data_IF_910546369217
#
_entry.id   IF_910546369217
#
_cell.length_a   1.000
_cell.length_b   1.000
_cell.length_c   1.000
_cell.angle_alpha   90.00
_cell.angle_beta   90.00
_cell.angle_gamma   90.00
#
_symmetry.space_group_name_H-M   'P 1'
#
loop_
_entity.id
_entity.type
_entity.pdbx_description
1 polymer ?
#
# COMPACT_ATOMS: atom_id res chain seq x y z
N UNK A 1 -13.48 -17.08 30.60
CA UNK A 1 -12.47 -16.59 29.32
C UNK A 1 -13.65 -15.67 28.95
N UNK A 2 -12.56 -14.65 28.71
CA UNK A 2 -13.49 -13.36 28.03
C UNK A 2 -14.19 -13.58 26.73
N UNK A 3 -15.12 -13.20 25.85
CA UNK A 3 -15.41 -13.43 24.71
C UNK A 3 -14.59 -12.02 23.75
N UNK A 4 -13.96 -12.90 23.21
CA UNK A 4 -12.98 -11.69 22.57
C UNK A 4 -14.21 -11.67 21.22
N UNK A 5 -14.32 -10.11 20.82
CA UNK A 5 -14.87 -9.43 20.08
C UNK A 5 -14.45 -9.33 19.13
N UNK A 6 -15.08 -10.19 18.27
CA UNK A 6 -14.77 -9.90 16.71
C UNK A 6 -14.90 -8.63 15.82
N UNK A 7 -13.48 -7.81 16.26
CA UNK A 7 -12.85 -6.60 15.91
C UNK A 7 -12.93 -6.45 14.31
N UNK A 8 -12.05 -7.47 13.82
CA UNK A 8 -12.34 -7.09 12.64
C UNK A 8 -13.87 -7.87 11.31
N UNK A 9 -14.80 -7.60 11.94
CA UNK A 9 -15.67 -8.15 11.13
C UNK A 9 -16.66 -7.24 11.22
N UNK A 10 -16.13 -6.66 9.56
CA UNK A 10 -17.51 -5.18 9.20
C UNK A 10 -18.50 -5.05 9.81
N UNK A 11 -18.77 -4.41 10.05
CA UNK A 11 -20.10 -3.82 11.29
C UNK A 11 -21.82 -3.62 10.77
N UNK A 12 -21.25 -3.53 9.38
CA UNK A 12 -22.52 -2.97 8.37
C UNK A 12 -22.92 -4.27 7.04
N UNK A 13 -22.10 -4.88 7.57
CA UNK A 13 -22.39 -6.28 6.37
C UNK A 13 -23.19 -7.74 7.48
N UNK A 14 -24.19 -8.48 6.86
CA UNK A 14 -24.99 -9.08 7.66
C UNK A 14 -24.64 -10.51 6.86
N UNK A 15 -24.23 -11.63 7.98
CA UNK A 15 -24.39 -12.61 7.37
C UNK A 15 -25.90 -13.30 6.49
N UNK A 16 -25.28 -13.76 5.53
CA UNK A 16 -25.89 -14.30 4.24
C UNK A 16 -26.07 -15.78 4.78
N UNK A 17 -27.14 -16.67 4.68
CA UNK A 17 -26.92 -17.98 4.66
C UNK A 17 -27.03 -18.98 3.84
N UNK A 18 -25.77 -18.74 3.35
CA UNK A 18 -25.01 -19.42 2.24
C UNK A 18 -23.80 -20.04 2.78
N UNK A 19 -23.95 -21.62 3.25
CA UNK A 19 -22.41 -22.20 3.29
C UNK A 19 -21.86 -22.23 2.61
N UNK A 20 -20.83 -22.01 2.21
CA UNK A 20 -19.93 -21.75 1.14
C UNK A 20 -18.97 -23.79 1.87
N UNK A 21 -17.88 -24.13 0.97
CA UNK A 21 -17.02 -24.91 1.36
C UNK A 21 -15.90 -24.28 2.22
N UNK A 22 -15.61 -25.01 3.35
CA UNK A 22 -14.94 -24.71 4.63
C UNK A 22 -13.83 -25.66 5.07
N UNK A 23 -12.65 -25.57 5.42
CA UNK A 23 -12.33 -26.74 6.01
C UNK A 23 -12.31 -27.02 6.94
N UNK A 24 -12.08 -28.03 8.09
CA UNK A 24 -12.45 -28.66 9.34
C UNK A 24 -11.57 -27.41 10.65
N UNK A 25 -12.71 -27.22 11.35
CA UNK A 25 -12.44 -26.13 12.19
C UNK A 25 -13.00 -24.49 11.91
N UNK A 26 -13.34 -24.49 10.84
CA UNK A 26 -13.73 -23.45 10.07
C UNK A 26 -15.32 -23.06 9.92
N UNK A 27 -15.88 -21.97 9.83
CA UNK A 27 -17.12 -21.74 9.35
C UNK A 27 -17.12 -21.01 8.06
N UNK A 28 -17.65 -20.97 6.97
CA UNK A 28 -17.23 -20.05 5.99
C UNK A 28 -18.75 -19.36 5.85
N UNK A 29 -18.54 -17.98 5.56
CA UNK A 29 -19.58 -17.40 5.86
C UNK A 29 -20.06 -16.21 4.88
N UNK A 30 -20.89 -16.30 4.09
CA UNK A 30 -20.80 -14.94 3.91
C UNK A 30 -21.52 -13.67 4.00
N UNK A 31 -20.75 -13.00 3.94
CA UNK A 31 -21.20 -11.43 4.43
C UNK A 31 -22.09 -10.79 3.03
N UNK A 32 -22.99 -9.96 3.39
CA UNK A 32 -23.44 -8.64 2.35
C UNK A 32 -24.00 -7.61 3.08
N UNK A 33 -23.84 -6.80 2.35
CA UNK A 33 -24.21 -5.44 2.82
C UNK A 33 -24.03 -4.28 1.70
N UNK A 34 -24.54 -3.10 1.60
CA UNK A 34 -24.29 -1.84 0.81
C UNK A 34 -23.67 -1.99 -0.81
N UNK A 35 -24.30 -3.78 -1.09
CA UNK A 35 -24.15 -3.60 -2.20
C UNK A 35 -22.67 -4.15 -2.87
N UNK A 36 -22.10 -4.80 -1.58
CA UNK A 36 -20.53 -5.26 -1.70
C UNK A 36 -20.70 -6.85 -0.93
N UNK A 37 -20.25 -8.18 -1.62
CA UNK A 37 -20.13 -9.22 -0.70
C UNK A 37 -18.98 -9.54 -0.68
N UNK A 38 -18.42 -10.37 0.47
CA UNK A 38 -17.43 -11.08 0.52
C UNK A 38 -17.44 -12.40 1.43
N UNK A 39 -16.76 -13.50 0.93
CA UNK A 39 -16.66 -14.63 1.74
C UNK A 39 -15.60 -15.10 2.63
N UNK A 40 -15.78 -15.20 3.77
CA UNK A 40 -15.01 -15.19 4.70
C UNK A 40 -14.64 -16.02 5.53
N UNK A 41 -13.74 -16.78 6.19
CA UNK A 41 -13.16 -17.87 7.02
C UNK A 41 -13.41 -17.82 8.40
N UNK A 42 -13.86 -17.82 9.44
CA UNK A 42 -14.41 -17.58 10.43
C UNK A 42 -13.63 -19.00 10.96
N UNK A 43 -12.92 -19.02 11.85
CA UNK A 43 -12.24 -19.81 12.95
C UNK A 43 -13.29 -20.57 14.04
N UNK A 44 -13.74 -21.95 14.37
CA UNK A 44 -14.40 -21.81 15.43
C UNK A 44 -13.85 -21.33 16.83
N UNK A 45 -14.58 -21.31 17.74
CA UNK A 45 -13.76 -21.26 19.15
C UNK A 45 -12.82 -22.13 19.19
N UNK A 46 -11.10 -21.57 19.31
CA UNK A 46 -10.20 -22.81 19.85
C UNK A 46 -9.71 -22.46 21.34
N UNK A 47 -10.83 -23.44 21.93
CA UNK A 47 -10.28 -23.71 23.43
C UNK A 47 -9.55 -24.52 24.24
N UNK A 48 -8.69 -25.60 22.77
CA UNK A 48 -8.31 -26.43 23.60
C UNK A 48 -7.26 -27.27 22.22
N UNK A 49 -5.88 -28.00 22.89
CA UNK A 49 -5.06 -28.44 22.08
C UNK A 49 -5.86 -29.39 20.81
N UNK A 50 -6.86 -29.92 21.38
CA UNK A 50 -8.09 -30.85 20.30
C UNK A 50 -8.79 -29.96 18.91
N UNK A 51 -9.05 -28.96 19.76
CA UNK A 51 -9.70 -27.82 19.20
C UNK A 51 -8.82 -27.59 17.79
N UNK A 52 -7.19 -26.69 18.22
CA UNK A 52 -6.40 -26.73 17.45
C UNK A 52 -6.43 -27.65 16.43
N UNK A 53 -5.60 -28.85 16.48
CA UNK A 53 -5.52 -30.14 15.44
C UNK A 53 -6.37 -30.30 14.92
N UNK A 54 -7.79 -30.41 15.67
CA UNK A 54 -8.54 -30.64 14.36
C UNK A 54 -8.60 -29.87 13.10
N UNK A 55 -8.47 -28.51 13.98
CA UNK A 55 -8.84 -27.63 12.60
C UNK A 55 -7.38 -27.83 11.73
N UNK A 56 -6.46 -27.77 11.87
CA UNK A 56 -5.32 -27.70 11.25
C UNK A 56 -4.74 -29.26 10.37
N UNK A 57 -5.89 -30.41 10.49
CA UNK A 57 -5.58 -31.40 9.97
C UNK A 57 -5.86 -31.47 8.50
N UNK A 58 -6.47 -31.01 7.93
CA UNK A 58 -7.03 -30.56 6.20
C UNK A 58 -5.99 -29.37 5.72
N UNK A 59 -5.29 -28.60 6.08
CA UNK A 59 -4.46 -27.46 5.74
C UNK A 59 -3.86 -27.80 5.37
N UNK A 60 -3.09 -27.59 4.17
CA UNK A 60 -1.28 -27.68 3.52
C UNK A 60 -0.48 -26.43 4.56
N UNK A 61 0.52 -27.12 4.70
CA UNK A 61 1.37 -26.22 5.89
C UNK A 61 2.86 -25.39 4.92
N UNK A 62 3.23 -24.52 5.29
CA UNK A 62 4.52 -24.23 4.29
C UNK A 62 5.67 -23.38 6.16
N UNK A 63 6.79 -23.18 6.04
CA UNK A 63 7.92 -22.85 6.61
C UNK A 63 7.92 -23.68 7.59
N UNK A 64 8.54 -22.90 8.82
CA UNK A 64 7.91 -23.63 10.32
C UNK A 64 6.77 -23.77 10.51
N UNK A 65 6.44 -24.50 11.38
CA UNK A 65 4.76 -25.16 12.11
C UNK A 65 5.45 -25.46 13.61
N UNK A 66 4.66 -25.09 14.48
CA UNK A 66 4.25 -25.43 15.78
C UNK A 66 4.09 -26.88 16.11
N UNK A 67 5.06 -27.60 17.17
CA UNK A 67 4.95 -29.29 17.18
C UNK A 67 3.32 -29.36 18.14
N UNK A 68 2.14 -29.78 17.22
CA UNK A 68 0.86 -30.35 17.93
C UNK A 68 0.84 -30.94 19.10
N UNK A 69 1.70 -31.52 19.42
CA UNK A 69 1.99 -32.59 20.51
C UNK A 69 2.46 -31.79 22.21
N UNK A 70 3.21 -30.57 21.70
CA UNK A 70 3.70 -29.77 22.70
C UNK A 70 2.84 -28.43 22.72
N UNK A 71 1.71 -28.09 22.34
CA UNK A 71 1.22 -26.88 21.96
C UNK A 71 -0.03 -26.51 23.23
N UNK A 72 0.16 -25.15 23.90
CA UNK A 72 -0.26 -25.13 24.39
C UNK A 72 -0.72 -23.19 24.60
N UNK A 73 -2.55 -23.47 24.50
CA UNK A 73 -2.60 -21.83 24.29
C UNK A 73 -2.46 -20.87 25.31
N UNK A 74 -2.14 -19.64 24.80
CA UNK A 74 -1.53 -18.84 26.07
C UNK A 74 -2.93 -17.55 25.87
N UNK A 75 -3.19 -17.33 24.80
CA UNK A 75 -3.93 -16.23 24.83
C UNK A 75 -4.54 -15.72 23.46
N UNK A 76 -5.60 -14.68 23.69
CA UNK A 76 -6.31 -14.71 22.12
C UNK A 76 -6.49 -13.51 22.23
N UNK A 77 -6.37 -12.29 21.24
CA UNK A 77 -6.74 -11.77 20.81
C UNK A 77 -7.77 -11.15 19.56
N UNK A 78 -7.87 -10.18 19.49
CA UNK A 78 -8.69 -9.45 18.38
C UNK A 78 -8.13 -7.98 17.65
N UNK A 79 -7.97 -7.83 16.58
CA UNK A 79 -7.87 -6.32 15.56
C UNK A 79 -9.12 -6.27 14.33
N UNK A 80 -8.49 -5.47 13.84
CA UNK A 80 -9.13 -4.46 12.37
C UNK A 80 -8.84 -6.14 11.25
N UNK A 81 -7.69 -7.02 11.46
CA UNK A 81 -7.03 -7.22 10.40
C UNK A 81 -7.87 -8.91 10.94
N UNK A 82 -8.08 -9.08 12.13
CA UNK A 82 -8.50 -11.07 11.86
C UNK A 82 -7.88 -11.13 13.95
N UNK A 83 -8.40 -12.52 14.01
CA UNK A 83 -7.99 -13.15 15.03
C UNK A 83 -6.41 -13.66 15.43
N UNK A 84 -6.41 -13.39 16.80
CA UNK A 84 -4.45 -13.55 16.97
C UNK A 84 -4.95 -14.51 18.40
N UNK A 85 -4.09 -15.60 17.90
CA UNK A 85 -3.80 -16.29 19.15
C UNK A 85 -2.21 -16.83 19.05
N UNK A 86 -2.07 -16.66 20.26
CA UNK A 86 -0.61 -17.00 21.33
C UNK A 86 -0.58 -18.36 21.81
N UNK A 87 0.21 -19.14 21.17
CA UNK A 87 0.41 -20.40 21.74
C UNK A 87 2.00 -20.71 22.20
N UNK A 88 2.12 -22.01 22.55
CA UNK A 88 4.02 -22.07 23.20
C UNK A 88 4.12 -23.55 22.85
N UNK A 89 4.74 -23.80 22.39
CA UNK A 89 5.08 -25.03 21.44
C UNK A 89 6.89 -25.66 21.71
N UNK A 90 7.15 -26.12 22.59
CA UNK A 90 8.61 -27.05 22.54
C UNK A 90 9.67 -25.63 23.50
N UNK A 91 8.87 -24.93 24.04
CA UNK A 91 9.51 -23.85 24.69
C UNK A 91 9.70 -22.33 24.29
N UNK A 92 9.06 -22.58 22.52
CA UNK A 92 9.54 -21.57 22.00
C UNK A 92 7.73 -20.82 22.13
N UNK A 93 7.74 -19.47 21.88
CA UNK A 93 6.59 -18.66 21.82
C UNK A 93 6.10 -18.22 20.44
N UNK A 94 4.92 -18.48 19.73
CA UNK A 94 4.43 -18.19 18.56
C UNK A 94 3.25 -17.49 18.38
N UNK A 95 2.89 -16.56 17.69
CA UNK A 95 1.69 -15.70 17.20
C UNK A 95 1.10 -16.48 15.78
N UNK A 96 -0.34 -16.97 15.99
CA UNK A 96 -0.80 -17.50 14.82
C UNK A 96 -1.67 -16.36 14.71
N UNK A 97 -1.82 -15.96 13.61
CA UNK A 97 -2.80 -14.65 13.15
C UNK A 97 -3.72 -15.09 11.84
N UNK A 98 -4.67 -15.27 12.22
CA UNK A 98 -5.86 -15.95 11.12
C UNK A 98 -6.41 -14.76 10.20
N UNK A 99 -6.25 -14.74 8.89
CA UNK A 99 -6.53 -14.27 7.72
C UNK A 99 -8.60 -14.35 7.26
N UNK A 100 -8.93 -13.76 7.95
CA UNK A 100 -10.82 -14.12 8.03
C UNK A 100 -11.16 -14.24 6.32
N UNK A 101 -10.71 -13.08 5.73
CA UNK A 101 -10.95 -13.10 4.23
C UNK A 101 -9.68 -13.91 3.17
N UNK A 102 -8.85 -14.62 3.94
CA UNK A 102 -7.63 -14.86 2.96
C UNK A 102 -6.73 -14.02 2.78
N UNK A 103 -5.90 -14.88 2.47
CA UNK A 103 -4.47 -13.85 1.64
C UNK A 103 -4.18 -14.59 0.07
N UNK A 104 -3.26 -14.28 -0.33
CA UNK A 104 -2.75 -14.97 -1.94
C UNK A 104 -1.39 -15.96 -1.21
N UNK A 105 -0.97 -16.92 -2.04
CA UNK A 105 -0.10 -17.85 -1.50
C UNK A 105 1.28 -17.13 -1.61
N UNK A 106 1.79 -16.09 -1.74
CA UNK A 106 2.76 -15.79 -2.04
C UNK A 106 3.67 -14.98 -0.63
N UNK A 107 2.69 -14.98 0.43
CA UNK A 107 3.36 -14.99 1.60
C UNK A 107 4.87 -14.97 1.80
N UNK A 108 5.12 -17.09 1.91
CA UNK A 108 5.91 -17.49 1.89
C UNK A 108 7.06 -16.27 0.97
N UNK A 109 6.79 -16.46 0.13
CA UNK A 109 7.95 -16.07 -1.13
C UNK A 109 8.05 -14.49 -0.70
N UNK A 110 7.30 -13.45 -0.13
CA UNK A 110 7.42 -12.39 0.85
C UNK A 110 8.43 -12.27 1.65
N UNK A 111 8.02 -13.31 2.58
CA UNK A 111 8.94 -13.83 4.07
C UNK A 111 10.41 -14.50 3.47
N UNK A 112 10.77 -15.19 2.68
CA UNK A 112 11.94 -15.78 2.28
C UNK A 112 12.93 -14.66 1.73
N UNK A 113 12.76 -14.00 1.40
CA UNK A 113 13.36 -13.10 0.32
C UNK A 113 13.73 -11.48 0.74
N UNK A 114 13.13 -11.98 1.65
CA UNK A 114 12.78 -10.20 2.53
C UNK A 114 13.88 -10.03 3.58
N UNK A 115 14.34 -8.51 3.50
CA UNK A 115 15.43 -7.89 4.61
C UNK A 115 15.33 -8.46 5.80
N UNK A 116 17.11 -8.78 6.68
CA UNK A 116 17.18 -9.07 7.97
C UNK A 116 15.93 -7.97 9.10
N UNK A 117 16.09 -6.95 8.53
CA UNK A 117 14.91 -5.86 9.37
C UNK A 117 13.74 -6.04 8.78
N UNK A 118 13.14 -6.86 8.33
CA UNK A 118 12.10 -7.19 7.99
C UNK A 118 11.41 -8.54 9.42
N UNK A 119 10.50 -8.36 10.05
CA UNK A 119 9.74 -9.02 10.70
C UNK A 119 8.60 -10.06 9.92
N UNK A 120 9.13 -11.10 9.67
CA UNK A 120 8.20 -12.29 8.60
C UNK A 120 7.78 -12.98 9.29
N UNK A 121 6.86 -13.84 8.82
CA UNK A 121 6.10 -15.32 9.04
C UNK A 121 6.96 -15.75 8.88
N UNK A 122 7.22 -16.78 9.55
CA UNK A 122 8.24 -18.26 9.60
C UNK A 122 7.48 -19.29 9.09
N UNK A 123 5.98 -19.38 9.08
CA UNK A 123 5.54 -20.78 8.45
C UNK A 123 3.70 -20.27 8.06
N UNK A 124 3.04 -21.01 7.72
CA UNK A 124 1.52 -21.06 7.40
C UNK A 124 0.61 -22.17 7.41
N UNK A 125 -0.72 -22.04 7.35
CA UNK A 125 -1.43 -22.91 6.64
C UNK A 125 -2.44 -22.35 5.78
N UNK A 126 -2.82 -23.33 4.90
CA UNK A 126 -3.34 -22.89 3.51
C UNK A 126 -4.39 -23.61 3.53
N UNK A 127 -5.48 -22.97 2.83
CA UNK A 127 -6.64 -23.99 2.17
C UNK A 127 -7.25 -23.54 0.86
N UNK A 128 -6.93 -24.15 -0.21
CA UNK A 128 -7.40 -23.92 -1.72
C UNK A 128 -6.39 -23.02 -1.88
N UNK A 129 -5.31 -22.96 -1.96
CA UNK A 129 -4.33 -22.09 -2.15
C UNK A 129 -4.13 -20.35 -1.59
N UNK A 130 -4.74 -20.29 -0.58
CA UNK A 130 -4.69 -19.51 0.43
C UNK A 130 -4.34 -19.51 1.59
N UNK A 131 -3.04 -18.49 1.99
CA UNK A 131 -3.17 -18.63 2.91
C UNK A 131 -4.20 -18.27 4.18
N UNK A 132 -4.72 -19.04 5.43
CA UNK A 132 -5.50 -18.54 6.08
C UNK A 132 -5.24 -18.67 7.42
N UNK A 133 -3.87 -18.98 7.62
CA UNK A 133 -3.14 -18.52 9.34
C UNK A 133 -2.10 -18.71 8.78
N UNK A 134 -1.17 -17.23 9.24
CA UNK A 134 0.41 -16.90 9.40
C UNK A 134 0.75 -17.08 10.86
N UNK A 135 1.87 -17.83 10.56
CA UNK A 135 2.61 -18.23 11.69
C UNK A 135 4.08 -17.55 12.19
N UNK A 136 4.10 -16.91 13.64
CA UNK A 136 5.87 -16.40 13.80
C UNK A 136 6.25 -16.55 14.98
N UNK A 137 6.98 -16.56 15.25
CA UNK A 137 8.24 -16.60 16.21
C UNK A 137 8.17 -15.21 17.12
N UNK A 138 7.38 -15.13 18.54
CA UNK A 138 7.26 -14.10 19.14
C UNK A 138 8.56 -13.38 19.23
N UNK A 139 8.86 -12.10 18.98
CA UNK A 139 10.13 -11.08 19.16
C UNK A 139 8.82 -9.99 20.02
N UNK A 140 10.09 -9.18 21.01
CA UNK A 140 9.31 -8.28 21.74
C UNK A 140 9.94 -7.10 21.37
N UNK A 141 9.22 -6.20 20.61
CA UNK A 141 9.45 -4.85 20.55
C UNK A 141 8.69 -3.45 21.35
N UNK A 142 9.90 -2.68 21.36
CA UNK A 142 9.79 -1.49 22.33
C UNK A 142 8.06 -0.65 22.23
N UNK A 143 8.00 -0.15 20.75
CA UNK A 143 6.71 0.33 20.86
C UNK A 143 6.71 -0.17 19.05
N UNK A 144 5.87 0.89 18.33
CA UNK A 144 5.68 0.72 16.97
C UNK A 144 5.81 1.75 16.19
N UNK A 145 6.14 2.37 15.35
CA UNK A 145 6.33 3.70 14.82
C UNK A 145 4.60 4.60 14.50
N UNK A 146 3.47 3.96 14.96
CA UNK A 146 2.34 4.67 14.69
C UNK A 146 2.34 5.36 15.90
N UNK A 147 2.23 4.71 17.52
CA UNK A 147 2.23 5.38 18.75
C UNK A 147 3.30 6.56 18.68
N UNK A 148 4.61 6.12 18.49
CA UNK A 148 5.42 7.24 18.93
C UNK A 148 5.40 8.47 17.96
N UNK A 149 4.67 7.92 16.32
CA UNK A 149 4.16 9.04 15.86
C UNK A 149 3.37 10.40 16.11
N UNK A 150 2.37 9.47 16.35
CA UNK A 150 0.98 10.30 17.29
C UNK A 150 1.59 10.93 18.38
N UNK A 151 2.22 10.63 19.53
CA UNK A 151 2.92 11.36 20.55
C UNK A 151 3.80 12.69 19.93
N UNK A 152 4.15 12.48 18.71
CA UNK A 152 5.22 13.30 17.94
C UNK A 152 4.51 14.30 17.73
N UNK A 153 3.30 14.19 17.11
CA UNK A 153 2.28 14.76 16.19
C UNK A 153 1.75 15.75 16.89
N UNK A 154 1.02 15.62 18.09
CA UNK A 154 0.16 15.61 19.14
C UNK A 154 1.26 16.74 20.09
N UNK A 155 2.49 16.44 20.32
CA UNK A 155 3.73 17.01 20.91
C UNK A 155 4.28 18.54 19.86
N UNK A 156 3.99 18.32 18.57
CA UNK A 156 4.19 19.48 17.66
C UNK A 156 5.92 18.96 17.32
N UNK A 157 6.59 17.91 17.56
CA UNK A 157 7.99 17.74 17.94
C UNK A 157 8.28 17.53 16.59
N UNK A 158 8.57 17.92 15.78
CA UNK A 158 8.98 18.35 14.46
C UNK A 158 10.08 17.60 14.23
N UNK A 159 11.23 17.32 15.01
CA UNK A 159 12.65 16.67 14.88
C UNK A 159 11.79 15.31 15.13
N UNK A 160 11.72 14.57 15.60
CA UNK A 160 10.87 13.21 16.23
C UNK A 160 10.32 13.00 15.05
N UNK A 161 9.32 13.45 14.77
CA UNK A 161 8.58 12.97 13.54
C UNK A 161 9.13 12.66 12.29
N UNK A 162 9.82 13.91 11.78
CA UNK A 162 10.92 13.59 10.69
C UNK A 162 11.77 12.43 11.00
N UNK A 163 12.51 12.32 12.14
CA UNK A 163 13.08 10.96 12.25
C UNK A 163 12.57 9.70 12.45
N UNK A 164 11.65 9.70 12.64
CA UNK A 164 10.07 8.31 12.29
C UNK A 164 10.14 7.78 10.97
N UNK A 165 9.50 8.81 10.38
CA UNK A 165 9.17 8.91 9.19
C UNK A 165 10.33 8.57 8.18
N UNK A 166 11.89 9.41 8.53
CA UNK A 166 12.72 8.80 7.32
C UNK A 166 12.64 7.17 7.83
N UNK A 167 12.92 6.82 9.05
CA UNK A 167 13.63 5.36 9.29
C UNK A 167 12.36 4.58 8.74
N UNK A 168 10.76 5.15 9.17
CA UNK A 168 9.97 4.43 8.45
C UNK A 168 9.88 3.86 7.01
N UNK A 169 10.19 4.77 5.93
CA UNK A 169 10.33 5.31 4.37
C UNK A 169 12.04 4.01 4.01
N UNK A 170 12.86 4.01 5.14
CA UNK A 170 13.73 3.42 5.10
C UNK A 170 13.89 1.68 5.12
N UNK A 171 12.60 1.46 6.03
CA UNK A 171 12.65 -0.42 6.40
C UNK A 171 11.74 -0.83 5.41
N UNK A 172 10.61 0.24 4.68
CA UNK A 172 10.02 -0.44 3.48
C UNK A 172 10.78 -0.31 2.26
N UNK A 173 12.13 0.72 2.12
CA UNK A 173 13.01 1.04 1.26
C UNK A 173 14.05 -0.40 0.99
N UNK A 174 14.22 -1.22 2.05
CA UNK A 174 15.15 -2.19 2.66
C UNK A 174 13.94 -3.61 2.24
N UNK A 175 12.83 -3.40 2.49
CA UNK A 175 12.27 -4.64 1.77
C UNK A 175 12.46 -4.48 0.39
N UNK A 176 11.74 -3.59 -0.23
CA UNK A 176 11.78 -3.45 -1.71
C UNK A 176 12.84 -3.71 -2.30
N UNK A 177 14.41 -3.66 -1.76
CA UNK A 177 15.66 -3.82 -2.15
C UNK A 177 16.26 -5.11 -1.94
N UNK A 178 15.21 -6.01 -1.34
CA UNK A 178 15.68 -7.81 -1.07
C UNK A 178 14.61 -8.38 -1.84
N UNK A 179 13.92 -7.53 -2.23
CA UNK A 179 12.86 -8.55 -3.09
C UNK A 179 13.53 -7.92 -5.04
N UNK A 180 13.43 -7.10 -5.28
CA UNK A 180 14.01 -6.84 -6.52
C UNK A 180 14.93 -8.14 -7.86
N UNK A 181 15.41 -8.56 -7.00
CA UNK A 181 15.66 -9.47 -7.54
C UNK A 181 15.18 -10.95 -7.47
N UNK A 182 13.93 -11.31 -7.21
CA UNK A 182 13.36 -12.07 -6.94
C UNK A 182 12.32 -12.75 -7.88
N UNK A 183 11.73 -11.52 -8.02
CA UNK A 183 10.63 -10.94 -9.64
C UNK A 183 10.33 -10.01 -9.75
N UNK A 184 10.65 -9.78 -11.34
CA UNK A 184 10.07 -7.94 -11.31
C UNK A 184 8.82 -8.63 -13.02
N UNK A 185 7.90 -8.09 -12.56
CA UNK A 185 7.02 -7.98 -13.69
C UNK A 185 6.77 -7.00 -14.88
N UNK A 186 6.43 -7.08 -15.98
CA UNK A 186 6.12 -6.01 -16.44
C UNK A 186 4.94 -5.05 -16.08
N UNK A 187 5.02 -3.64 -16.40
CA UNK A 187 3.85 -2.86 -15.59
C UNK A 187 2.88 -3.73 -16.31
N UNK A 188 1.05 -2.96 -15.64
CA UNK A 188 0.21 -3.95 -16.21
C UNK A 188 -1.17 -2.98 -16.19
N UNK A 189 -0.68 -1.97 -16.82
CA UNK A 189 -2.11 -0.71 -16.94
C UNK A 189 -3.14 -1.32 -16.98
N UNK A 190 -3.61 -2.33 -17.63
CA UNK A 190 -4.92 -2.60 -18.37
C UNK A 190 -5.41 -2.82 -16.82
N UNK A 191 -4.83 -4.10 -15.79
CA UNK A 191 -5.24 -4.44 -15.18
C UNK A 191 -5.87 -3.34 -13.93
N UNK A 192 -4.74 -2.40 -13.62
CA UNK A 192 -4.95 -1.09 -12.84
C UNK A 192 -5.67 -0.55 -12.82
N UNK A 193 -5.66 -0.04 -14.87
CA UNK A 193 -6.94 0.89 -14.96
C UNK A 193 -8.31 0.44 -14.53
N UNK A 194 -8.80 -1.13 -14.88
CA UNK A 194 -9.55 -2.34 -14.68
C UNK A 194 -10.24 -1.72 -13.32
N UNK A 195 -9.20 -2.07 -12.15
CA UNK A 195 -9.37 -2.02 -10.86
C UNK A 195 -9.70 -0.68 -10.43
N UNK A 196 -9.08 0.60 -10.51
CA UNK A 196 -9.52 1.74 -10.70
C UNK A 196 -10.99 2.21 -10.48
N UNK A 197 -11.02 1.67 -12.14
CA UNK A 197 -12.76 1.45 -12.89
C UNK A 197 -13.48 0.69 -11.49
N UNK A 198 -13.63 -0.39 -11.45
CA UNK A 198 -14.38 -1.19 -10.87
C UNK A 198 -14.58 -0.71 -9.32
N UNK A 199 -13.48 -0.06 -8.28
CA UNK A 199 -13.18 0.71 -7.30
C UNK A 199 -14.37 1.63 -7.74
N UNK A 200 -14.40 2.42 -8.77
CA UNK A 200 -15.35 3.81 -8.77
C UNK A 200 -16.57 3.54 -9.11
N UNK A 201 -16.86 2.96 -9.74
CA UNK A 201 -17.77 1.89 -9.73
C UNK A 201 -18.77 1.85 -8.43
N UNK A 202 -18.23 0.40 -8.06
CA UNK A 202 -18.45 0.44 -6.78
C UNK A 202 -19.15 1.13 -5.47
N UNK A 203 -17.75 2.62 -5.81
CA UNK A 203 -18.33 3.35 -4.60
C UNK A 203 -19.21 4.64 -5.23
N UNK A 204 -19.66 4.21 -6.10
CA UNK A 204 -20.13 5.45 -7.18
C UNK A 204 -19.37 6.75 -7.29
N UNK A 205 -18.29 6.75 -7.47
CA UNK A 205 -17.43 7.79 -7.55
C UNK A 205 -17.41 8.78 -8.53
N UNK A 206 -18.31 9.79 -8.63
CA UNK A 206 -18.30 10.06 -10.72
C UNK A 206 -16.80 10.78 -10.88
N UNK A 207 -16.14 10.48 -9.69
CA UNK A 207 -14.15 10.94 -10.15
C UNK A 207 -13.55 9.73 -11.12
N UNK A 208 -12.91 10.06 -12.36
CA UNK A 208 -12.87 8.95 -12.82
C UNK A 208 -11.21 9.67 -13.39
N UNK A 209 -10.26 8.88 -12.36
CA UNK A 209 -9.03 9.01 -13.19
C UNK A 209 -8.02 8.65 -14.32
N UNK A 210 -7.86 9.59 -15.48
CA UNK A 210 -7.53 9.60 -16.59
C UNK A 210 -5.83 9.59 -16.87
N UNK A 211 -5.28 10.08 -16.20
CA UNK A 211 -3.71 10.03 -16.46
C UNK A 211 -3.01 8.53 -16.35
N UNK A 212 -2.34 8.48 -17.12
CA UNK A 212 -1.58 7.08 -17.54
C UNK A 212 -0.81 6.70 -16.27
N UNK A 213 -0.30 5.71 -15.66
CA UNK A 213 0.48 5.49 -15.11
C UNK A 213 2.08 5.26 -15.81
N UNK A 214 2.94 5.56 -14.63
CA UNK A 214 4.55 5.61 -15.20
C UNK A 214 4.86 4.37 -15.52
N UNK A 215 5.18 4.64 -16.65
CA UNK A 215 5.96 3.76 -17.85
C UNK A 215 6.96 2.55 -17.20
N UNK A 216 7.96 3.51 -16.28
CA UNK A 216 8.84 2.82 -15.52
C UNK A 216 8.51 1.94 -14.07
N UNK A 217 7.49 1.66 -13.93
CA UNK A 217 6.82 1.22 -12.57
C UNK A 217 6.65 -0.20 -12.70
N UNK A 218 7.88 -0.76 -12.96
CA UNK A 218 7.74 -2.54 -12.75
C UNK A 218 7.36 -2.98 -11.34
N UNK A 219 6.54 -3.88 -11.70
CA UNK A 219 5.75 -4.68 -10.35
C UNK A 219 6.78 -5.80 -10.18
N UNK A 220 6.10 -6.13 -8.45
CA UNK A 220 7.27 -6.90 -7.38
C UNK A 220 5.86 -7.84 -6.34
N UNK A 221 6.77 -8.21 -5.51
CA UNK A 221 6.06 -8.56 -4.76
C UNK A 221 5.50 -7.79 -3.86
N UNK A 222 4.24 -6.75 -3.99
CA UNK A 222 3.36 -5.88 -3.33
C UNK A 222 3.39 -6.21 -1.43
N UNK A 223 3.64 -5.60 -0.85
CA UNK A 223 3.18 -5.93 0.61
C UNK A 223 1.47 -6.19 0.61
N UNK A 224 1.09 -4.92 0.14
CA UNK A 224 -0.71 -5.01 -0.01
C UNK A 224 -0.53 -3.74 0.75
N UNK A 225 -1.37 -3.50 2.09
CA UNK A 225 -1.39 -2.82 2.59
C UNK A 225 -0.13 -2.40 3.78
N UNK A 226 0.04 -1.28 3.97
CA UNK A 226 1.13 -1.12 4.95
C UNK A 226 1.37 0.30 5.45
N UNK A 227 1.15 -0.02 6.95
CA UNK A 227 0.69 0.82 7.74
C UNK A 227 2.10 1.69 8.70
N UNK A 228 2.10 2.48 9.50
CA UNK A 228 2.93 2.85 10.68
C UNK A 228 3.05 1.66 12.07
N UNK A 229 1.97 1.01 12.42
CA UNK A 229 1.36 0.07 13.11
C UNK A 229 1.89 -1.23 12.74
N UNK A 230 2.98 -1.88 11.24
CA UNK A 230 3.30 -2.21 10.83
C UNK A 230 4.55 -2.33 10.86
N UNK A 231 5.42 -1.10 11.30
CA UNK A 231 6.67 -0.62 11.81
C UNK A 231 6.71 -0.71 12.94
N UNK A 232 7.94 -1.73 13.79
CA UNK A 232 8.23 -1.98 14.87
C UNK A 232 9.52 -1.52 15.22
N UNK A 233 9.78 -0.86 16.48
CA UNK A 233 11.01 -0.25 17.05
C UNK A 233 12.01 -1.25 18.30
N UNK A 234 12.59 -1.62 17.82
CA UNK A 234 13.25 -2.52 19.09
C UNK A 234 14.14 -1.55 20.15
N UNK A 235 14.29 -2.39 21.11
CA UNK A 235 15.29 -1.82 22.44
C UNK A 235 15.87 -0.95 21.85
N UNK A 236 17.10 -1.33 21.13
CA UNK A 236 18.38 -0.35 20.01
C UNK A 236 17.65 0.40 19.13
N UNK A 237 16.63 0.68 19.31
CA UNK A 237 15.68 2.27 18.17
C UNK A 237 16.13 1.46 16.76
N UNK A 238 16.20 0.29 16.50
CA UNK A 238 16.15 -0.16 15.24
C UNK A 238 14.60 -0.25 14.54
N UNK A 239 14.52 -0.55 13.54
CA UNK A 239 13.07 -0.22 12.97
C UNK A 239 13.03 -1.37 12.03
N UNK A 240 11.80 -2.41 12.34
CA UNK A 240 11.77 -3.38 11.42
C UNK A 240 10.44 -3.44 10.86
N UNK A 241 10.29 -3.80 9.40
CA UNK A 241 8.91 -3.91 8.89
C UNK A 241 8.17 -5.02 9.02
N UNK A 242 7.16 -5.11 9.09
CA UNK A 242 6.25 -6.40 10.03
C UNK A 242 5.41 -6.75 8.44
N UNK A 243 5.52 -7.76 7.89
CA UNK A 243 4.78 -8.28 6.87
C UNK A 243 3.42 -8.90 7.25
N UNK A 244 2.32 -7.90 7.79
CA UNK A 244 1.02 -8.21 8.09
C UNK A 244 -0.17 -8.51 7.18
N UNK A 245 -0.95 -9.19 8.05
CA UNK A 245 -2.25 -9.63 7.11
C UNK A 245 -2.90 -8.76 6.39
N UNK A 246 -3.78 -8.85 5.15
CA UNK A 246 -4.30 -8.13 4.43
C UNK A 246 -5.28 -7.46 4.80
N UNK A 247 -5.55 -6.01 4.66
CA UNK A 247 -6.31 -5.48 5.30
C UNK A 247 -7.89 -5.55 4.70
N UNK A 248 -9.24 -5.18 5.67
CA UNK A 248 -10.62 -5.48 5.05
C UNK A 248 -11.05 -4.58 3.50
N UNK A 249 -10.20 -3.99 2.99
CA UNK A 249 -11.06 -3.87 1.63
C UNK A 249 -10.49 -5.22 0.65
N UNK A 250 -9.25 -5.35 0.99
CA UNK A 250 -8.46 -6.68 -0.05
C UNK A 250 -9.08 -7.56 0.18
N UNK A 251 -10.24 -7.67 1.12
CA UNK A 251 -11.22 -8.91 1.17
C UNK A 251 -12.49 -8.51 0.61
N UNK A 252 -12.75 -7.38 0.63
CA UNK A 252 -13.87 -6.62 0.00
C UNK A 252 -13.33 -6.80 -2.01
N UNK A 253 -12.27 -6.34 -2.25
CA UNK A 253 -11.94 -6.19 -3.52
C UNK A 253 -10.49 -6.88 -3.60
N UNK A 254 -10.57 -7.97 -4.19
CA UNK A 254 -9.16 -8.84 -4.02
C UNK A 254 -8.42 -8.07 -4.64
N UNK A 255 -6.68 -7.90 -5.12
CA UNK A 255 -5.65 -7.87 -5.68
C UNK A 255 -5.27 -9.05 -6.84
N UNK A 256 -5.56 -8.46 -7.70
CA UNK A 256 -5.46 -10.10 -8.69
C UNK A 256 -4.34 -9.47 -9.95
N UNK A 257 -3.42 -8.90 -9.46
CA UNK A 257 -2.02 -8.81 -10.07
C UNK A 257 -0.97 -7.79 -9.19
N UNK A 258 0.09 -7.81 -9.39
CA UNK A 258 1.05 -7.45 -8.72
C UNK A 258 1.02 -5.85 -9.42
N UNK A 259 1.59 -5.00 -8.20
CA UNK A 259 1.92 -3.51 -7.80
C UNK A 259 3.19 -2.90 -8.19
N UNK A 260 3.55 -1.60 -8.27
CA UNK A 260 4.88 -1.41 -7.77
C UNK A 260 4.90 -1.07 -6.59
N UNK A 261 6.31 -0.67 -6.28
CA UNK A 261 7.06 -0.30 -5.39
C UNK A 261 6.12 0.72 -4.65
N UNK A 262 6.08 2.20 -5.55
CA UNK A 262 4.94 3.26 -5.40
C UNK A 262 4.42 2.88 -4.44
N UNK A 263 2.87 2.47 -5.08
CA UNK A 263 1.75 1.43 -4.31
C UNK A 263 1.88 1.57 -2.68
N UNK A 264 3.04 0.69 -2.27
CA UNK A 264 3.33 0.64 -1.17
C UNK A 264 3.92 1.66 -0.33
N UNK A 265 4.79 2.83 -1.11
CA UNK A 265 4.66 3.45 -0.08
C UNK A 265 3.72 4.51 -0.17
N UNK A 266 2.81 4.74 -0.97
CA UNK A 266 1.27 5.15 -1.03
C UNK A 266 0.84 4.87 0.45
N UNK A 267 0.93 3.34 1.14
CA UNK A 267 -0.18 3.08 1.87
C UNK A 267 0.27 3.80 3.15
N UNK A 268 1.67 4.07 3.51
CA UNK A 268 2.41 4.86 3.95
C UNK A 268 1.65 6.18 4.34
N UNK A 269 1.71 6.82 3.11
CA UNK A 269 1.74 8.41 2.53
C UNK A 269 0.37 8.60 3.51
N UNK A 270 -0.71 7.76 3.03
CA UNK A 270 -2.40 7.78 3.32
C UNK A 270 -2.21 7.72 4.80
N UNK A 271 -1.36 6.79 5.52
CA UNK A 271 -1.53 6.15 7.05
C UNK A 271 -0.79 7.50 7.78
N UNK A 272 0.38 8.41 7.35
CA UNK A 272 0.94 9.83 7.30
C UNK A 272 -0.44 10.61 7.48
N UNK A 273 -1.40 10.53 6.20
CA UNK A 273 -2.31 11.53 6.37
C UNK A 273 -3.51 11.44 6.97
N UNK A 274 -3.09 10.03 7.45
CA UNK A 274 -4.46 9.98 8.39
C UNK A 274 -4.48 9.80 10.00
N UNK A 275 -3.43 9.99 10.31
CA UNK A 275 -2.79 10.26 11.68
C UNK A 275 -2.70 11.55 11.78
N UNK A 276 -2.51 12.47 10.84
CA UNK A 276 -2.06 13.87 10.84
C UNK A 276 -3.28 14.80 10.95
N UNK A 277 -4.25 14.32 10.34
CA UNK A 277 -5.58 14.63 10.41
C UNK A 277 -6.26 14.94 11.89
N UNK A 278 -6.20 12.64 12.10
CA UNK A 278 -6.61 12.32 13.66
C UNK A 278 -5.66 13.62 14.89
N UNK A 279 -4.54 14.11 14.92
CA UNK A 279 -4.24 14.16 15.52
C UNK A 279 -3.80 15.90 15.42
N UNK A 280 -4.73 16.81 14.47
CA UNK A 280 -4.71 18.07 14.42
C UNK A 280 -3.35 18.32 14.44
N UNK A 281 -2.56 17.89 13.73
CA UNK A 281 -1.17 18.38 14.13
C UNK A 281 -0.57 19.82 13.80
N UNK A 282 -0.13 20.70 14.25
CA UNK A 282 0.41 22.26 13.48
C UNK A 282 1.57 21.89 12.83
N UNK A 283 2.31 20.94 12.83
CA UNK A 283 3.70 20.52 11.62
C UNK A 283 3.24 20.46 10.49
N UNK A 284 3.58 21.44 9.44
CA UNK A 284 3.89 20.81 8.26
C UNK A 284 3.81 19.65 7.34
N UNK A 285 3.03 19.59 7.04
CA UNK A 285 2.45 18.17 6.21
C UNK A 285 3.06 17.95 5.10
N UNK A 286 3.73 18.62 4.37
CA UNK A 286 4.81 18.92 3.35
C UNK A 286 6.16 18.64 3.89
N UNK A 287 6.64 18.95 4.45
CA UNK A 287 8.04 18.28 5.64
C UNK A 287 7.85 17.07 5.55
N UNK A 288 7.16 16.64 6.44
CA UNK A 288 6.84 14.78 7.14
C UNK A 288 6.78 14.20 5.92
N UNK A 289 6.06 14.48 4.74
CA UNK A 289 5.79 13.61 3.61
C UNK A 289 7.16 13.62 2.94
N UNK A 290 7.55 14.39 2.60
CA UNK A 290 9.37 14.64 2.35
C UNK A 290 10.12 13.77 2.88
N UNK A 291 10.40 13.70 4.47
CA UNK A 291 11.16 12.81 5.17
C UNK A 291 10.86 11.39 5.09
N UNK A 292 9.46 10.77 4.97
CA UNK A 292 9.12 9.87 5.09
C UNK A 292 9.60 8.96 3.36
N UNK A 293 9.34 10.39 2.44
CA UNK A 293 9.65 9.82 1.09
C UNK A 293 11.38 9.70 0.55
N UNK A 294 12.23 10.61 1.45
CA UNK A 294 13.29 10.35 1.13
C UNK A 294 14.01 9.23 1.95
N UNK A 295 13.40 8.91 2.99
CA UNK A 295 13.75 7.52 3.68
C UNK A 295 13.87 6.52 2.50
N UNK A 296 12.28 6.21 2.08
CA UNK A 296 12.65 5.10 1.35
C UNK A 296 13.30 5.51 -0.41
N UNK A 297 13.78 6.63 -0.73
CA UNK A 297 14.26 6.98 -1.50
C UNK A 297 15.69 6.51 -1.31
N UNK A 298 16.29 6.72 -0.41
CA UNK A 298 17.85 6.28 0.05
C UNK A 298 17.76 4.50 0.02
N UNK A 299 16.74 4.03 0.80
CA UNK A 299 16.88 2.58 0.64
C UNK A 299 16.51 1.94 -0.39
N UNK A 300 15.36 2.40 -0.68
CA UNK A 300 14.60 1.28 -2.06
C UNK A 300 15.73 1.64 -3.73
N UNK A 301 15.28 0.57 -4.57
CA UNK A 301 16.61 0.26 -5.79
C UNK A 301 15.91 1.59 -6.74
N UNK A 302 17.36 2.33 -6.68
CA UNK A 302 17.19 3.38 -7.90
C UNK A 302 16.19 3.22 -9.10
N UNK A 303 16.47 2.37 -9.21
CA UNK A 303 15.27 2.11 -10.94
C UNK A 303 13.66 2.23 -10.59
N UNK A 304 13.25 1.89 -9.03
CA UNK A 304 12.10 2.18 -9.07
C UNK A 304 11.63 3.19 -8.07
N UNK A 305 13.10 3.86 -7.09
CA UNK A 305 13.08 5.42 -6.46
C UNK A 305 13.19 6.72 -7.40
N UNK A 306 13.32 6.08 -8.92
CA UNK A 306 13.28 7.40 -9.62
C UNK A 306 13.00 8.87 -9.67
N UNK A 307 13.11 9.86 -10.21
CA UNK A 307 12.23 11.14 -10.22
C UNK A 307 11.05 10.75 -10.73
N UNK A 308 11.20 10.27 -12.14
CA UNK A 308 10.65 9.79 -13.28
C UNK A 308 9.16 9.07 -12.66
N UNK A 309 9.44 8.34 -11.90
CA UNK A 309 8.30 7.53 -11.01
C UNK A 309 7.31 8.20 -10.15
N UNK A 310 8.03 9.10 -9.86
CA UNK A 310 6.96 10.11 -9.33
C UNK A 310 6.02 11.41 -9.79
N UNK A 311 6.68 11.60 -11.10
CA UNK A 311 5.91 12.49 -11.44
C UNK A 311 4.12 12.43 -11.82
N UNK A 312 3.63 13.68 -11.31
CA UNK A 312 2.14 13.30 -11.53
C UNK A 312 1.50 13.06 -12.79
N UNK A 313 2.11 13.98 -13.91
CA UNK A 313 1.61 14.02 -14.78
C UNK A 313 1.51 12.82 -15.89
N UNK A 314 1.86 11.93 -14.62
CA UNK A 314 1.89 9.92 -15.25
C UNK A 314 1.59 9.48 -13.99
N UNK A 315 0.55 9.66 -13.47
CA UNK A 315 0.20 9.31 -12.07
C UNK A 315 1.00 9.32 -11.33
N UNK A 316 2.13 8.95 -11.29
CA UNK A 316 3.24 8.82 -10.23
C UNK A 316 2.62 8.31 -8.64
N UNK A 317 2.94 8.96 -7.42
CA UNK A 317 2.65 8.58 -6.28
C UNK A 317 1.15 9.17 -6.04
N UNK A 318 0.20 10.09 -7.34
CA UNK A 318 -0.86 10.89 -6.76
C UNK A 318 -2.27 9.28 -7.22
N UNK A 319 -2.04 8.51 -8.26
CA UNK A 319 -2.50 7.70 -8.75
C UNK A 319 -2.83 6.29 -7.64
N UNK A 320 -1.82 6.51 -6.89
CA UNK A 320 -1.86 5.19 -5.91
C UNK A 320 -2.82 5.61 -4.43
N UNK A 321 -2.45 7.40 -3.90
CA UNK A 321 -2.91 7.67 -2.86
C UNK A 321 -4.83 7.98 -2.98
N UNK A 322 -5.16 7.90 -4.60
CA UNK A 322 -6.37 7.89 -5.03
C UNK A 322 -6.89 6.53 -4.70
N UNK A 323 -5.89 5.34 -5.08
CA UNK A 323 -6.88 4.02 -5.00
C UNK A 323 -6.93 4.16 -3.83
N UNK A 324 -5.75 4.15 -2.58
CA UNK A 324 -5.75 4.02 -1.25
C UNK A 324 -7.05 4.61 -0.50
N UNK A 325 -7.14 6.28 -0.92
CA UNK A 325 -8.79 6.77 -0.80
C UNK A 325 -9.95 5.84 -1.27
N UNK A 326 -9.51 5.55 -1.90
CA UNK A 326 -11.26 5.00 -2.90
C UNK A 326 -11.50 3.98 -1.71
N UNK A 327 -10.02 2.87 -1.11
CA UNK A 327 -10.09 1.58 -0.43
C UNK A 327 -10.77 1.98 1.01
N UNK A 328 -9.94 3.42 1.89
CA UNK A 328 -10.66 3.54 2.84
C UNK A 328 -12.22 3.56 2.74
N UNK A 329 -12.65 4.51 1.94
CA UNK A 329 -14.26 4.91 1.40
C UNK A 329 -14.64 3.37 1.23
N UNK A 330 -14.13 2.11 1.37
CA UNK A 330 -15.02 0.82 0.61
C UNK A 330 -15.05 0.57 2.11
N UNK A 331 -13.91 0.72 3.24
CA UNK A 331 -13.97 -0.38 4.24
C UNK A 331 -15.10 0.75 5.43
N UNK A 332 -15.01 1.73 5.26
CA UNK A 332 -15.52 2.81 6.09
C UNK A 332 -17.05 2.42 5.29
N UNK A 333 -17.00 2.17 4.30
CA UNK A 333 -18.69 1.82 4.08
C UNK A 333 -19.12 0.00 4.44
N UNK A 334 -18.61 -0.16 4.28
CA UNK A 334 -18.86 -1.65 4.75
C UNK A 334 -18.75 -1.93 6.83
N UNK A 335 -17.94 -0.72 7.21
CA UNK A 335 -18.15 -0.48 8.82
C UNK A 335 -19.71 0.25 9.17
N UNK A 336 -19.96 0.92 8.00
CA UNK A 336 -20.55 1.91 8.38
C UNK A 336 -20.05 3.35 9.38
N UNK A 337 -18.61 3.63 9.24
CA UNK A 337 -18.41 4.57 9.95
C UNK A 337 -18.06 5.83 8.67
N UNK A 338 -17.56 6.84 9.46
CA UNK A 338 -17.05 7.77 8.70
C UNK A 338 -15.84 7.44 7.47
N UNK A 339 -15.39 7.78 6.33
CA UNK A 339 -14.42 7.32 5.68
C UNK A 339 -13.16 8.87 6.67
N UNK A 340 -12.14 8.29 7.09
CA UNK A 340 -11.20 8.70 7.18
C UNK A 340 -10.46 9.87 6.73
N UNK A 341 -10.33 11.33 7.26
CA UNK A 341 -9.90 12.53 6.71
C UNK A 341 -8.33 11.40 6.27
N UNK A 342 -7.32 11.86 5.15
CA UNK A 342 -7.56 12.89 3.93
C UNK A 342 -8.71 12.20 2.56
N UNK A 343 -9.14 10.84 2.98
CA UNK A 343 -9.61 9.86 1.70
C UNK A 343 -11.28 10.91 0.71
N UNK A 344 -12.13 11.40 1.82
CA UNK A 344 -13.01 12.40 1.03
C UNK A 344 -12.38 13.34 0.28
N UNK A 345 -11.01 14.19 0.74
CA UNK A 345 -10.46 15.27 0.63
C UNK A 345 -10.11 14.46 -0.73
N UNK A 346 -8.64 14.04 -0.33
CA UNK A 346 -8.27 13.36 -2.25
C UNK A 346 -9.09 13.24 -3.36
N UNK A 347 -9.89 12.49 -2.70
CA UNK A 347 -11.16 12.13 -4.28
C UNK A 347 -11.81 13.92 -4.17
N UNK A 348 -12.44 14.58 -3.84
CA UNK A 348 -13.00 15.64 -4.16
C UNK A 348 -12.15 16.42 -5.17
N UNK A 349 -10.63 16.22 -4.96
CA UNK A 349 -9.54 17.10 -5.15
C UNK A 349 -9.29 16.12 -6.94
N UNK A 350 -9.24 15.28 -6.80
CA UNK A 350 -9.49 14.34 -8.61
C UNK A 350 -8.89 15.59 -9.76
N UNK A 351 -10.63 15.81 -9.68
CA UNK A 351 -11.34 16.08 -10.72
C UNK A 351 -10.31 17.65 -11.00
N UNK A 352 -9.93 18.90 -10.46
CA UNK A 352 -9.13 19.94 -10.72
C UNK A 352 -7.78 19.04 -10.61
N UNK A 353 -7.39 18.31 -10.22
CA UNK A 353 -5.82 18.19 -10.15
C UNK A 353 -5.79 17.88 -11.31
N UNK A 354 -6.87 16.52 -12.31
CA UNK A 354 -6.33 15.86 -13.65
C UNK A 354 -6.63 17.22 -14.62
N UNK A 355 -7.70 18.66 -14.46
CA UNK A 355 -7.58 19.44 -15.02
C UNK A 355 -6.45 20.30 -15.38
N UNK A 356 -5.75 20.39 -14.23
CA UNK A 356 -4.47 21.14 -14.05
C UNK A 356 -3.71 20.27 -14.53
N UNK A 357 -3.21 19.28 -14.87
CA UNK A 357 -2.68 17.79 -15.47
C UNK A 357 -2.76 18.12 -16.79
N UNK A 358 -4.01 18.30 -17.04
CA UNK A 358 -4.59 18.37 -18.57
C UNK A 358 -3.92 19.60 -19.69
N UNK A 359 -4.15 20.78 -18.97
CA UNK A 359 -3.75 21.58 -18.98
C UNK A 359 -2.42 22.00 -19.13
N UNK A 360 -1.25 21.50 -18.43
CA UNK A 360 0.00 21.15 -18.52
C UNK A 360 0.79 20.41 -19.86
N UNK A 361 -0.37 19.68 -19.96
CA UNK A 361 -0.10 19.00 -21.41
C UNK A 361 0.21 19.46 -22.62
N UNK A 362 -0.93 20.62 -22.48
CA UNK A 362 -0.85 21.38 -23.73
C UNK A 362 0.30 22.51 -24.19
N UNK A 363 0.79 22.81 -23.08
CA UNK A 363 2.53 23.20 -23.09
C UNK A 363 3.02 22.72 -23.42
N UNK A 364 3.65 20.82 -23.39
CA UNK A 364 3.96 20.20 -23.72
C UNK A 364 4.13 19.74 -25.44
N UNK A 365 2.69 19.65 -25.43
CA UNK A 365 2.38 19.35 -27.04
C UNK A 365 2.88 20.75 -27.71
N UNK A 366 2.69 22.05 -27.38
CA UNK A 366 3.71 23.30 -27.69
C UNK A 366 5.15 23.15 -28.39
N UNK A 367 5.85 22.62 -27.01
CA UNK A 367 7.43 21.91 -26.82
C UNK A 367 7.48 21.60 -28.24
N UNK A 368 6.55 20.63 -27.96
CA UNK A 368 7.17 18.97 -29.02
C UNK A 368 6.96 20.27 -30.44
N UNK A 369 5.44 20.34 -30.65
CA UNK A 369 5.08 21.87 -32.03
C UNK A 369 6.69 22.43 -32.53
N UNK A 370 7.14 23.10 -31.57
CA UNK A 370 8.62 23.99 -31.88
C UNK A 370 9.59 23.73 -32.15
N UNK A 371 10.24 22.50 -31.40
CA UNK A 371 11.05 21.72 -31.63
C UNK A 371 10.87 20.78 -33.05
N UNK A 372 9.76 20.42 -33.56
CA UNK A 372 9.74 19.98 -35.26
C UNK A 372 9.63 21.08 -35.73
N UNK A 373 8.91 22.46 -36.04
CA UNK A 373 9.00 23.41 -36.80
C UNK A 373 10.37 23.57 -36.86
N UNK A 374 11.55 23.40 -35.75
CA UNK A 374 12.98 24.35 -35.92
C UNK A 374 13.61 22.69 -36.80
N UNK A 375 13.50 21.72 -36.27
CA UNK A 375 14.22 20.59 -37.26
C UNK A 375 13.63 20.25 -38.70
N UNK A 376 12.33 20.69 -38.74
CA UNK A 376 11.86 20.81 -39.83
C UNK A 376 12.36 21.75 -41.11
N UNK A 377 12.40 22.82 -40.93
CA UNK A 377 12.66 24.02 -41.34
C UNK A 377 14.29 23.81 -41.88
N UNK A 378 15.32 22.93 -40.93
CA UNK A 378 16.95 22.56 -41.24
C UNK A 378 16.67 21.55 -42.20
N UNK A 379 15.92 20.92 -42.05
CA UNK A 379 15.72 19.71 -42.89
C UNK A 379 15.19 19.97 -44.49
N UNK A 380 14.15 20.64 -44.55
CA UNK A 380 13.10 21.13 -45.57
C UNK A 380 14.36 22.34 -46.54
N UNK A 381 14.54 23.13 -45.55
CA UNK A 381 16.07 24.56 -46.06
C UNK A 381 17.17 24.53 -45.60
N UNK A 382 18.07 23.48 -45.82
CA UNK A 382 19.49 23.60 -44.91
C UNK A 382 19.91 24.65 -45.07
N UNK A 383 20.28 25.48 -43.92
CA UNK A 383 21.08 27.11 -43.68
C UNK A 383 22.06 26.64 -44.70
N UNK A 384 21.93 27.78 -45.49
CA UNK A 384 22.78 28.62 -46.02
C UNK A 384 23.78 29.32 -45.89
N UNK A 385 23.75 30.30 -44.37
CA UNK A 385 23.97 31.49 -43.95
C UNK A 385 23.25 31.75 -42.89
N UNK A 386 24.48 32.40 -41.81
CA UNK A 386 24.18 32.36 -40.16
C UNK A 386 22.62 32.86 -39.96
N UNK A 387 22.03 34.10 -40.72
CA UNK A 387 20.84 34.25 -40.56
C UNK A 387 19.63 33.31 -40.98
N UNK A 388 20.12 32.04 -42.01
CA UNK A 388 19.10 31.18 -41.95
C UNK A 388 19.04 30.28 -40.67
N UNK A 389 19.92 30.13 -39.11
CA UNK A 389 19.70 29.40 -38.74
C UNK A 389 19.45 29.91 -37.61
N UNK A 390 18.51 31.36 -37.37
CA UNK A 390 18.26 32.24 -36.05
C UNK A 390 16.95 31.24 -35.85
N UNK A 391 16.31 31.70 -37.11
CA UNK A 391 14.73 30.93 -36.29
C UNK A 391 14.70 29.18 -36.34
N UNK A 392 15.34 28.60 -36.74
CA UNK A 392 15.46 27.29 -36.35
C UNK A 392 15.91 26.99 -35.16
N UNK A 393 16.95 27.75 -34.51
CA UNK A 393 17.28 27.57 -33.41
C UNK A 393 16.89 28.16 -32.54
N UNK A 394 15.98 29.44 -32.77
CA UNK A 394 15.01 29.60 -31.46
C UNK A 394 13.93 28.89 -31.40
N UNK A 395 13.38 28.68 -32.33
CA UNK A 395 12.29 27.07 -32.26
C UNK A 395 12.40 26.64 -31.41
N UNK A 396 13.98 25.80 -31.90
CA UNK A 396 13.95 24.43 -30.88
C UNK A 396 14.71 24.75 -29.26
N UNK A 397 15.13 25.96 -29.56
CA UNK A 397 15.37 26.76 -28.38
C UNK A 397 14.25 26.75 -27.13
N UNK A 398 13.06 27.31 -27.93
CA UNK A 398 11.55 27.83 -27.07
C UNK A 398 11.21 26.33 -26.93
N UNK A 399 11.16 25.68 -27.89
CA UNK A 399 10.64 24.14 -27.06
C UNK A 399 11.29 24.00 -26.38
N UNK A 400 12.54 23.72 -25.93
CA UNK A 400 13.57 23.13 -24.78
C UNK A 400 13.23 23.54 -23.44
N UNK A 401 12.90 25.50 -23.54
CA UNK A 401 12.73 26.10 -22.57
C UNK A 401 10.88 26.06 -22.27
N UNK A 402 10.41 25.33 -22.70
CA UNK A 402 8.52 25.23 -22.96
C UNK A 402 8.63 23.62 -22.18
N UNK A 403 9.41 22.62 -22.51
CA UNK A 403 9.92 21.36 -21.72
C UNK A 403 10.05 21.78 -20.70
N UNK A 404 10.55 22.10 -20.69
CA UNK A 404 11.72 22.48 -18.91
C UNK A 404 10.77 22.97 -18.24
N UNK A 405 9.99 23.94 -18.71
CA UNK A 405 8.93 25.25 -17.71
C UNK A 405 8.05 23.91 -17.40
N UNK A 406 7.13 22.96 -18.66
CA UNK A 406 6.21 21.97 -18.21
C UNK A 406 6.87 21.07 -17.24
N UNK A 407 8.13 20.45 -17.27
CA UNK A 407 8.48 19.53 -15.72
C UNK A 407 8.81 20.33 -14.61
N UNK A 408 8.87 21.34 -14.12
CA UNK A 408 8.09 22.22 -13.68
C UNK A 408 6.70 22.55 -12.78
N UNK A 409 5.95 22.17 -13.81
CA UNK A 409 4.76 22.82 -13.90
C UNK A 409 4.25 20.90 -12.48
N UNK A 410 5.05 20.05 -12.98
CA UNK A 410 4.55 19.04 -12.13
C UNK A 410 4.96 19.36 -10.68
N UNK A 411 3.31 18.55 -9.87
CA UNK A 411 3.28 18.91 -8.18
C UNK A 411 4.70 18.08 -7.48
N UNK A 412 5.60 18.43 -7.06
CA UNK A 412 6.14 17.44 -6.12
C UNK A 412 5.28 16.38 -5.35
N UNK A 413 6.19 15.34 -5.23
CA UNK A 413 5.91 14.03 -4.49
C UNK A 413 5.04 14.57 -3.29
N UNK A 414 5.93 15.54 -2.78
CA UNK A 414 5.70 15.97 -1.10
C UNK A 414 4.59 16.66 -1.19
N UNK A 415 4.03 17.15 -1.76
CA UNK A 415 2.86 18.31 -1.86
C UNK A 415 1.74 17.37 -1.53
N UNK A 416 0.83 17.48 -0.86
CA UNK A 416 -0.25 16.38 -0.54
C UNK A 416 -1.50 16.75 -1.86
N UNK A 417 -2.49 16.32 -2.86
CA UNK A 417 -3.13 16.43 -3.12
C UNK A 417 -4.28 17.53 -3.02
N UNK A 418 -4.62 17.34 -2.05
CA UNK A 418 -5.49 18.68 -1.15
C UNK A 418 -4.68 19.86 -1.03
N UNK A 419 -3.68 19.90 -1.51
CA UNK A 419 -3.14 21.26 -1.12
C UNK A 419 -2.96 22.07 -3.04
N UNK A 420 -3.23 21.22 -4.10
CA UNK A 420 -3.04 21.61 -5.32
C UNK A 420 -4.22 22.33 -5.97
#
# INVERSE_FOLDING_TARGET
MAVVENLWRPSAMQVSKTKGDSPSGFNSIRLVGNRMSMDILEPIPINSIEDWNSMIVELDFWGDVPDPNSLEIISKSSNERGLSVKITSSGMEWLAEFLPWGSDNRIDSRAVNSHPSVDKPCGGYRWKEQDIIILRKIKYYKSNSNDELIQALEEGNKEIAISILNNSGKSLGFYHSSVVSFRETPMDQKRWNKRLLDLEEKLRANTIWRAPFSRKATCMLSLGDVRFTDILISGSSEYFLRISPPRLADGLYKPVCEFPAIRDLSCLVQDLGRLFHKTKSSLDITDLRKSLIEGWIDAAPPSWSSSDVFYAHRGGLAIWEYEQSLLDVLESTANQSGPPSPAVQIISKVIPFQKSMYNSRTIAALSFISVFLGLSTVINNPPNSFSDTIIPSFCILLGYLTHSFYRKLSPPPEKPITDL
#
